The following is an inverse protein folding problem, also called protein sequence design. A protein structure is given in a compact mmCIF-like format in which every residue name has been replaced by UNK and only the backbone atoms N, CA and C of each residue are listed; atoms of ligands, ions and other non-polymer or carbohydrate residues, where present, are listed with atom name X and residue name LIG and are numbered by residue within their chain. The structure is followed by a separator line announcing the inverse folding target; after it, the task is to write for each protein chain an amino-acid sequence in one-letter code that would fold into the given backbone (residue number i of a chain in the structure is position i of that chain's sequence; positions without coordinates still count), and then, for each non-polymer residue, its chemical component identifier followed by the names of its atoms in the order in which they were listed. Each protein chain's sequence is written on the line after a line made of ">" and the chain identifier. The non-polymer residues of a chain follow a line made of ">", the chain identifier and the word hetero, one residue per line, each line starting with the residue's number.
data_IF_478775085228
#
_entry.id   IF_478775085228
#
_cell.length_a   1.000
_cell.length_b   1.000
_cell.length_c   1.000
_cell.angle_alpha   90.00
_cell.angle_beta   90.00
_cell.angle_gamma   90.00
#
_symmetry.space_group_name_H-M   'P 1'
#
loop_
_entity.id
_entity.type
_entity.pdbx_description
1 polymer ?
#
# COMPACT_ATOMS: atom_id res chain seq x y z
N UNK A 1 -19.78 -23.86 14.47
CA UNK A 1 -19.51 -23.18 13.48
C UNK A 1 -18.60 -22.34 13.00
N UNK A 2 -17.86 -23.06 13.27
CA UNK A 2 -15.81 -22.15 12.96
C UNK A 2 -16.01 -22.87 11.61
N UNK A 3 -16.04 -24.53 11.55
CA UNK A 3 -15.92 -25.16 10.31
C UNK A 3 -16.84 -24.60 9.43
N UNK A 4 -18.20 -24.97 9.50
CA UNK A 4 -18.73 -24.23 8.51
C UNK A 4 -18.63 -22.97 7.74
N UNK A 5 -18.03 -21.86 8.27
CA UNK A 5 -17.41 -20.35 8.01
C UNK A 5 -16.33 -20.75 7.40
N UNK A 6 -15.14 -21.40 7.58
CA UNK A 6 -13.71 -21.66 6.99
C UNK A 6 -14.28 -22.39 5.68
N UNK A 7 -14.83 -23.70 5.60
CA UNK A 7 -15.83 -24.39 4.63
C UNK A 7 -16.21 -23.04 3.26
N UNK A 8 -17.25 -23.10 3.61
CA UNK A 8 -17.98 -21.68 3.18
C UNK A 8 -16.77 -20.52 2.55
N UNK A 9 -15.89 -20.25 3.24
CA UNK A 9 -15.12 -19.24 2.63
C UNK A 9 -14.22 -19.89 1.65
N UNK A 10 -13.64 -20.89 2.36
CA UNK A 10 -12.48 -21.43 1.04
C UNK A 10 -13.21 -22.05 -0.45
N UNK A 11 -14.38 -22.63 -0.42
CA UNK A 11 -15.01 -22.70 -1.19
C UNK A 11 -15.45 -21.57 -2.25
N UNK A 12 -15.85 -20.54 -1.62
CA UNK A 12 -15.84 -19.22 -2.44
C UNK A 12 -14.45 -18.96 -3.00
N UNK A 13 -13.42 -18.99 -2.26
CA UNK A 13 -12.55 -18.71 -2.77
C UNK A 13 -12.17 -19.19 -3.99
N UNK A 14 -12.40 -20.46 -4.06
CA UNK A 14 -12.11 -21.47 -5.05
C UNK A 14 -12.51 -21.43 -6.49
N UNK A 15 -14.06 -20.42 -6.08
CA UNK A 15 -14.97 -20.04 -7.43
C UNK A 15 -14.71 -18.64 -7.69
N UNK A 16 -13.79 -18.22 -7.45
CA UNK A 16 -12.88 -16.80 -7.23
C UNK A 16 -13.41 -15.63 -6.96
N UNK A 17 -14.70 -15.81 -6.28
CA UNK A 17 -15.72 -14.81 -5.64
C UNK A 17 -14.58 -13.56 -4.46
N UNK A 18 -14.63 -12.68 -5.25
CA UNK A 18 -13.81 -11.64 -4.07
C UNK A 18 -13.85 -11.71 -2.77
N UNK A 19 -13.31 -11.34 -2.21
CA UNK A 19 -12.60 -12.19 -0.72
C UNK A 19 -14.05 -11.35 0.34
N UNK A 20 -13.96 -10.30 0.20
CA UNK A 20 -14.99 -9.36 1.60
C UNK A 20 -16.04 -10.02 1.09
N UNK A 21 -16.80 -10.35 0.14
CA UNK A 21 -17.85 -11.07 -0.03
C UNK A 21 -17.96 -12.22 0.55
N UNK A 22 -16.80 -13.16 0.57
CA UNK A 22 -16.64 -14.87 0.66
C UNK A 22 -16.48 -14.81 1.94
N UNK A 23 -16.12 -13.60 3.06
CA UNK A 23 -16.63 -13.42 4.35
C UNK A 23 -17.76 -13.62 4.87
N UNK A 24 -18.59 -12.05 4.55
CA UNK A 24 -19.31 -12.12 4.95
C UNK A 24 -20.29 -13.21 5.12
N UNK A 25 -20.44 -13.79 3.48
CA UNK A 25 -21.04 -15.01 3.33
C UNK A 25 -20.95 -16.11 4.09
N UNK A 26 -19.72 -16.07 4.45
CA UNK A 26 -18.86 -17.46 4.85
C UNK A 26 -19.65 -17.32 6.88
N UNK A 27 -19.40 -15.84 6.80
CA UNK A 27 -20.25 -15.81 8.49
C UNK A 27 -21.36 -15.67 8.49
N UNK A 28 -22.52 -15.08 7.13
CA UNK A 28 -23.56 -15.32 7.79
C UNK A 28 -23.99 -16.47 7.83
N UNK A 29 -23.57 -17.72 6.83
CA UNK A 29 -23.99 -18.98 6.67
C UNK A 29 -23.63 -19.78 8.19
N UNK A 30 -22.21 -19.71 8.06
CA UNK A 30 -22.15 -20.13 9.78
C UNK A 30 -23.13 -19.58 10.90
N UNK A 31 -23.39 -18.55 10.84
CA UNK A 31 -24.24 -17.76 12.31
C UNK A 31 -25.84 -18.72 11.65
N UNK A 32 -26.21 -18.50 10.73
CA UNK A 32 -27.55 -19.29 10.13
C UNK A 32 -27.57 -20.83 10.66
N UNK A 33 -26.40 -21.11 10.10
CA UNK A 33 -26.47 -22.98 10.49
C UNK A 33 -26.42 -23.12 12.43
N UNK A 34 -25.45 -22.05 13.03
CA UNK A 34 -24.70 -22.48 14.61
C UNK A 34 -25.98 -22.23 15.45
N UNK A 35 -27.20 -21.31 14.96
CA UNK A 35 -28.49 -20.88 15.68
C UNK A 35 -28.74 -20.10 16.97
N UNK A 36 -27.66 -19.83 17.61
CA UNK A 36 -26.69 -19.80 19.06
C UNK A 36 -27.18 -18.04 19.31
N UNK A 37 -26.75 -17.01 18.24
CA UNK A 37 -26.70 -15.41 18.44
C UNK A 37 -27.94 -14.97 17.78
N UNK A 38 -28.70 -13.89 18.65
CA UNK A 38 -29.45 -13.19 18.76
C UNK A 38 -28.99 -12.07 17.09
N UNK A 39 -30.10 -12.18 16.21
CA UNK A 39 -29.49 -11.71 15.09
C UNK A 39 -29.39 -9.91 15.74
N UNK A 40 -29.56 -9.05 16.15
CA UNK A 40 -29.79 -8.01 17.23
C UNK A 40 -28.05 -8.12 17.72
N UNK A 41 -27.45 -9.00 17.79
CA UNK A 41 -26.29 -8.71 18.43
C UNK A 41 -25.05 -8.81 17.24
N UNK A 42 -25.63 -9.14 16.23
CA UNK A 42 -25.10 -9.29 14.31
C UNK A 42 -24.93 -7.92 14.15
N UNK A 43 -26.32 -7.24 14.09
CA UNK A 43 -26.40 -6.06 14.36
C UNK A 43 -25.58 -5.05 14.58
N UNK A 44 -25.37 -5.16 16.15
CA UNK A 44 -24.67 -4.15 16.89
C UNK A 44 -23.22 -4.79 16.42
N UNK A 45 -22.63 -5.71 15.95
CA UNK A 45 -20.90 -6.05 15.58
C UNK A 45 -21.04 -5.25 14.69
N UNK A 46 -22.06 -5.28 13.54
CA UNK A 46 -21.80 -4.70 11.87
C UNK A 46 -21.64 -3.27 12.11
N UNK A 47 -22.50 -2.60 13.53
CA UNK A 47 -22.25 -1.52 13.57
C UNK A 47 -21.45 -0.72 14.26
N UNK A 48 -20.65 -1.44 15.25
CA UNK A 48 -20.03 -1.06 16.57
C UNK A 48 -18.24 -0.25 16.15
N UNK A 49 -17.96 -1.11 14.47
CA UNK A 49 -17.15 -0.28 13.93
C UNK A 49 -17.17 1.40 13.92
N UNK A 50 -18.41 1.52 13.23
CA UNK A 50 -19.28 2.81 12.76
C UNK A 50 -18.95 3.69 13.84
N UNK A 51 -19.07 3.47 15.12
CA UNK A 51 -19.20 4.29 16.06
C UNK A 51 -17.85 5.38 16.50
N UNK A 52 -16.51 3.98 15.86
CA UNK A 52 -15.11 4.07 16.28
C UNK A 52 -14.71 5.57 16.45
N UNK A 53 -14.01 6.06 17.21
CA UNK A 53 -13.32 7.34 16.54
C UNK A 53 -12.30 7.21 15.78
N UNK A 54 -11.56 6.58 15.95
CA UNK A 54 -10.29 6.27 14.96
C UNK A 54 -10.90 6.06 12.98
N UNK A 55 -12.18 4.98 13.08
CA UNK A 55 -12.71 5.41 11.91
C UNK A 55 -12.76 6.75 11.56
N UNK A 56 -12.70 7.53 11.53
CA UNK A 56 -12.85 9.00 11.65
C UNK A 56 -11.47 9.09 10.64
N UNK A 57 -10.28 8.63 11.25
CA UNK A 57 -8.93 8.96 10.81
C UNK A 57 -8.75 8.40 9.23
N UNK A 58 -9.62 7.31 8.89
CA UNK A 58 -9.29 6.67 7.79
C UNK A 58 -10.03 7.55 6.38
N UNK A 59 -10.79 8.49 6.43
CA UNK A 59 -11.23 9.63 5.70
C UNK A 59 -10.31 10.73 5.85
N UNK A 60 -10.05 11.23 6.47
CA UNK A 60 -9.15 11.93 6.34
C UNK A 60 -7.54 11.68 5.83
N UNK A 61 -7.41 10.40 6.64
CA UNK A 61 -6.21 10.54 5.44
C UNK A 61 -6.00 10.00 4.00
N UNK A 62 -7.36 9.36 3.49
CA UNK A 62 -7.57 9.49 2.45
C UNK A 62 -8.05 10.87 1.90
N UNK A 63 -8.62 11.55 2.41
CA UNK A 63 -8.92 12.64 2.02
C UNK A 63 -7.42 13.75 2.11
N UNK A 64 -6.29 13.54 2.54
CA UNK A 64 -4.82 14.12 3.13
C UNK A 64 -4.32 13.70 1.77
N UNK A 65 -4.18 12.48 1.24
CA UNK A 65 -3.65 11.31 0.41
C UNK A 65 -4.07 12.26 -1.12
N UNK A 66 -5.28 12.48 -1.51
CA UNK A 66 -6.13 12.90 -2.46
C UNK A 66 -5.56 14.82 -2.53
N UNK A 67 -5.61 14.98 -1.58
CA UNK A 67 -5.28 16.67 -1.15
C UNK A 67 -3.62 16.69 -1.77
N UNK A 68 -2.93 15.83 -1.29
CA UNK A 68 -1.27 15.75 -1.70
C UNK A 68 -0.72 15.18 -2.94
N UNK A 69 -2.19 14.71 -4.14
CA UNK A 69 -1.84 14.02 -5.22
C UNK A 69 -2.61 15.09 -6.24
N UNK A 70 -3.18 16.00 -5.73
CA UNK A 70 -4.05 16.70 -6.61
C UNK A 70 -3.15 18.02 -6.48
N UNK A 71 -2.16 18.07 -5.82
CA UNK A 71 -0.94 19.30 -5.46
C UNK A 71 0.25 18.85 -5.84
N UNK A 72 1.26 19.89 -5.80
CA UNK A 72 2.58 19.99 -6.47
C UNK A 72 3.04 18.51 -6.00
N UNK A 73 3.13 18.07 -4.54
CA UNK A 73 3.49 17.90 -3.60
C UNK A 73 3.92 16.42 -4.02
N UNK A 74 2.91 15.24 -4.51
CA UNK A 74 2.83 14.14 -4.99
C UNK A 74 3.70 14.57 -6.34
N UNK A 75 4.05 14.87 -7.08
CA UNK A 75 5.02 15.33 -8.15
C UNK A 75 6.47 15.49 -7.66
N UNK A 76 6.46 16.45 -6.82
CA UNK A 76 7.75 16.62 -6.24
C UNK A 76 8.24 15.38 -5.14
N UNK A 77 7.61 14.62 -4.87
CA UNK A 77 7.51 12.90 -3.88
C UNK A 77 8.51 12.09 -4.81
N UNK A 78 7.70 12.12 -5.90
CA UNK A 78 8.20 11.24 -7.23
C UNK A 78 9.53 11.46 -8.39
N UNK A 79 9.47 13.50 -8.02
CA UNK A 79 11.03 13.85 -8.32
C UNK A 79 11.94 13.54 -7.65
N UNK A 80 11.56 13.86 -6.42
CA UNK A 80 12.65 13.06 -5.50
C UNK A 80 13.09 12.02 -5.25
N UNK A 81 12.23 10.72 -5.36
CA UNK A 81 12.72 9.59 -4.79
C UNK A 81 13.19 9.37 -6.34
N UNK A 82 12.61 9.66 -7.67
CA UNK A 82 13.63 9.53 -9.03
C UNK A 82 15.29 9.85 -9.13
N UNK A 83 15.53 11.31 -8.33
CA UNK A 83 16.66 11.77 -8.15
C UNK A 83 17.80 11.02 -7.60
N UNK A 84 16.79 10.33 -6.40
CA UNK A 84 17.41 9.34 -5.29
C UNK A 84 18.37 8.24 -5.84
N UNK A 85 17.25 7.66 -6.64
CA UNK A 85 17.60 5.96 -7.44
C UNK A 85 18.14 5.91 -8.91
N UNK A 86 17.40 6.37 -9.69
CA UNK A 86 17.35 6.50 -11.60
C UNK A 86 18.94 6.43 -11.59
N UNK A 87 20.09 6.85 -11.12
CA UNK A 87 21.54 6.28 -10.95
C UNK A 87 21.62 5.39 -11.08
N UNK A 88 21.08 4.45 -10.22
CA UNK A 88 21.44 3.28 -10.22
C UNK A 88 21.20 1.85 -11.25
N UNK A 89 21.86 0.70 -11.33
CA UNK A 89 20.68 0.13 -12.27
C UNK A 89 19.68 -0.38 -11.83
N UNK A 90 18.43 -0.46 -12.38
CA UNK A 90 17.51 -0.91 -11.98
C UNK A 90 16.75 0.30 -11.30
N UNK A 91 17.31 1.66 -11.27
CA UNK A 91 16.71 2.81 -10.59
C UNK A 91 15.32 3.24 -11.09
N UNK A 92 14.64 2.92 -12.49
CA UNK A 92 13.45 3.32 -12.98
C UNK A 92 12.86 2.39 -12.10
N UNK A 93 12.88 1.26 -11.74
CA UNK A 93 12.12 0.20 -11.04
C UNK A 93 11.64 0.65 -9.37
N UNK A 94 12.82 1.20 -8.95
CA UNK A 94 13.68 1.54 -7.34
C UNK A 94 12.53 2.72 -7.41
N UNK A 95 12.49 3.68 -8.70
CA UNK A 95 11.31 4.55 -8.18
C UNK A 95 10.08 4.25 -7.72
N UNK A 96 9.52 3.33 -7.87
CA UNK A 96 8.08 2.25 -7.67
C UNK A 96 8.36 2.33 -6.39
N UNK A 97 9.45 1.44 -5.67
CA UNK A 97 9.79 0.96 -4.85
C UNK A 97 9.24 2.28 -3.43
N UNK A 98 10.11 3.29 -3.81
CA UNK A 98 10.59 4.71 -3.25
C UNK A 98 8.73 5.43 -3.19
N UNK A 99 8.65 5.73 -3.80
CA UNK A 99 7.22 5.98 -4.32
C UNK A 99 6.16 5.96 -3.65
N UNK A 100 6.10 4.35 -3.41
CA UNK A 100 4.80 3.59 -2.49
C UNK A 100 5.62 3.46 -0.97
N UNK A 101 6.78 3.66 -0.86
CA UNK A 101 6.80 3.96 0.34
C UNK A 101 7.07 5.36 1.07
N UNK A 102 7.26 6.14 0.28
CA UNK A 102 6.87 7.81 0.37
C UNK A 102 5.29 8.28 0.30
N UNK A 103 4.63 7.53 -0.75
CA UNK A 103 2.98 7.98 -0.53
C UNK A 103 2.28 7.14 0.33
N UNK A 104 2.61 5.78 0.80
CA UNK A 104 2.06 4.58 1.39
C UNK A 104 1.99 5.43 2.94
N UNK A 105 3.04 6.24 2.75
CA UNK A 105 2.66 6.98 4.28
C UNK A 105 1.97 8.23 4.50
N UNK A 106 1.00 7.94 3.61
CA UNK A 106 0.17 9.45 3.35
C UNK A 106 -0.96 8.41 2.88
N UNK A 107 -1.16 7.94 1.42
CA UNK A 107 -2.52 6.83 1.30
C UNK A 107 -3.46 6.30 2.34
N UNK A 108 -2.17 5.05 2.87
CA UNK A 108 -2.11 3.96 3.49
C UNK A 108 -2.93 2.85 3.03
N UNK A 109 -3.07 2.98 1.56
CA UNK A 109 -4.28 2.57 1.12
C UNK A 109 -2.97 1.42 -0.64
N UNK A 110 -2.90 0.38 -0.59
CA UNK A 110 -2.10 -0.06 -1.70
C UNK A 110 -3.08 -0.10 -2.38
N UNK A 111 -3.85 -0.08 -3.22
CA UNK A 111 -4.87 -0.30 -4.43
C UNK A 111 -4.67 1.39 -4.59
N UNK A 112 -5.19 1.94 -3.61
CA UNK A 112 -4.76 3.41 -4.02
C UNK A 112 -3.90 4.03 -4.66
N UNK A 113 -2.46 3.11 -4.13
CA UNK A 113 -1.18 3.82 -4.26
C UNK A 113 -1.14 3.31 -5.67
N UNK A 114 -1.29 2.26 -5.98
CA UNK A 114 -0.81 0.96 -7.51
C UNK A 114 -1.41 1.73 -8.53
N UNK A 115 -2.94 2.14 -8.12
CA UNK A 115 -3.74 3.52 -9.19
C UNK A 115 -2.98 4.25 -9.78
N UNK A 116 -2.19 5.62 -8.55
CA UNK A 116 -2.03 6.56 -8.91
C UNK A 116 -0.62 6.74 -9.31
N UNK A 117 0.11 5.88 -8.44
CA UNK A 117 1.96 5.89 -8.79
C UNK A 117 1.55 5.26 -9.84
N UNK A 118 0.75 3.89 -10.36
CA UNK A 118 0.81 3.01 -11.73
C UNK A 118 0.40 3.86 -12.78
N UNK A 119 -0.33 4.69 -12.90
CA UNK A 119 -0.79 5.63 -13.72
C UNK A 119 -0.09 6.48 -14.31
N UNK A 120 0.99 7.13 -13.89
CA UNK A 120 2.51 7.61 -13.85
C UNK A 120 3.91 7.29 -13.88
N UNK A 121 4.25 6.11 -13.23
CA UNK A 121 5.27 5.26 -13.45
C UNK A 121 5.01 4.05 -14.65
N UNK A 122 4.27 3.82 -14.71
CA UNK A 122 4.21 2.42 -15.75
C UNK A 122 4.35 3.21 -17.19
N UNK A 123 3.58 3.92 -17.64
CA UNK A 123 4.05 4.69 -18.78
C UNK A 123 5.22 5.31 -19.15
N UNK A 124 6.14 5.72 -18.42
CA UNK A 124 6.97 6.42 -18.22
C UNK A 124 8.45 5.18 -18.24
N UNK A 125 8.23 4.57 -17.46
CA UNK A 125 9.37 3.40 -17.74
C UNK A 125 9.20 2.41 -18.46
N UNK A 126 8.38 2.35 -19.86
CA UNK A 126 8.00 1.41 -20.72
C UNK A 126 8.33 2.38 -21.74
N UNK A 127 8.41 3.60 -21.66
CA UNK A 127 9.45 4.97 -22.85
C UNK A 127 10.85 4.30 -22.18
N UNK A 128 11.55 3.92 -21.25
CA UNK A 128 12.86 4.20 -21.02
C UNK A 128 13.11 3.04 -21.18
N UNK A 129 12.43 1.84 -22.33
CA UNK A 129 12.46 0.40 -22.16
C UNK A 129 12.52 -0.50 -21.22
N UNK A 130 11.46 -0.41 -19.92
CA UNK A 130 11.20 -1.41 -19.53
C UNK A 130 9.63 -2.51 -19.93
N UNK A 131 9.87 -3.84 -19.89
CA UNK A 131 9.33 -4.66 -20.18
C UNK A 131 7.81 -4.27 -19.14
N UNK A 132 6.45 -4.01 -19.83
CA UNK A 132 5.10 -3.51 -19.26
C UNK A 132 4.45 -4.73 -18.11
N UNK A 133 5.16 -5.80 -18.06
CA UNK A 133 4.30 -6.76 -17.30
C UNK A 133 5.60 -6.45 -15.97
N UNK A 134 6.90 -6.80 -16.12
CA UNK A 134 7.71 -6.06 -15.06
C UNK A 134 7.74 -4.63 -14.41
N UNK A 135 6.66 -3.72 -15.18
CA UNK A 135 6.34 -2.39 -14.89
C UNK A 135 4.91 -2.51 -13.69
N UNK A 136 4.32 -3.19 -14.10
CA UNK A 136 3.18 -3.77 -13.39
C UNK A 136 3.31 -4.60 -12.13
N UNK A 137 4.13 -5.66 -12.14
CA UNK A 137 4.47 -6.26 -11.40
C UNK A 137 5.04 -5.54 -9.68
N UNK A 138 5.93 -4.45 -10.45
CA UNK A 138 6.98 -4.04 -9.53
C UNK A 138 6.05 -3.33 -8.35
N UNK A 139 4.90 -2.71 -9.54
CA UNK A 139 4.33 -1.57 -9.15
C UNK A 139 3.05 -2.44 -7.88
N UNK A 140 2.69 -3.09 -8.58
CA UNK A 140 1.94 -3.97 -7.32
C UNK A 140 2.32 -4.70 -6.26
N UNK A 141 3.66 -4.82 -6.52
CA UNK A 141 4.49 -5.56 -5.44
C UNK A 141 4.74 -4.14 -4.80
N UNK A 142 5.65 -3.24 -5.03
CA UNK A 142 5.70 -2.03 -4.11
C UNK A 142 4.48 -1.31 -3.08
N UNK A 143 3.32 -1.39 -3.47
CA UNK A 143 2.19 -0.54 -2.97
C UNK A 143 2.23 -1.61 -1.89
N UNK A 144 2.45 -2.89 -1.70
CA UNK A 144 2.21 -3.41 -0.67
C UNK A 144 2.87 -3.09 0.64
N UNK A 145 3.57 -2.23 0.91
CA UNK A 145 4.56 -1.36 1.71
C UNK A 145 3.78 -0.18 2.60
N UNK A 146 2.72 -0.05 1.77
CA UNK A 146 1.57 0.97 1.97
C UNK A 146 0.89 0.50 3.53
N UNK A 147 0.90 -0.66 3.58
CA UNK A 147 -0.18 -1.38 4.29
C UNK A 147 0.86 -1.65 5.70
N UNK A 148 2.27 -1.19 5.62
CA UNK A 148 3.15 -1.27 6.78
C UNK A 148 3.80 0.29 7.27
N UNK A 149 3.57 0.95 6.39
CA UNK A 149 3.99 2.54 6.20
C UNK A 149 3.11 3.16 6.90
N UNK A 150 2.96 3.86 8.17
CA UNK A 150 1.80 4.48 8.50
C UNK A 150 2.18 6.26 8.21
N UNK A 151 0.72 6.20 8.38
CA UNK A 151 -0.64 6.01 8.44
C UNK A 151 -0.82 5.38 7.43
N UNK A 152 -1.65 3.80 7.94
CA UNK A 152 -1.88 2.48 7.09
C UNK A 152 -3.19 2.38 7.39
N UNK A 153 -4.23 2.24 6.20
CA UNK A 153 -5.75 1.82 6.72
C UNK A 153 -5.72 0.54 7.51
N UNK A 154 -5.54 -0.91 6.86
CA UNK A 154 -4.88 -1.69 7.32
C UNK A 154 -4.73 -1.95 8.88
N UNK A 155 -3.64 -1.11 9.16
CA UNK A 155 -2.94 -1.39 10.37
C UNK A 155 -4.35 -0.54 11.04
N UNK A 156 -4.70 0.46 11.17
CA UNK A 156 -6.08 1.16 11.50
C UNK A 156 -7.27 0.30 12.29
N UNK A 157 -7.40 -0.74 11.37
CA UNK A 157 -8.75 -1.36 11.18
C UNK A 157 -8.69 -2.70 12.19
N UNK A 158 -6.85 -3.04 12.08
CA UNK A 158 -6.22 -4.24 12.70
C UNK A 158 -6.34 -4.03 14.21
N UNK A 159 -6.02 -2.61 14.60
CA UNK A 159 -5.88 -1.93 15.79
C UNK A 159 -7.17 -1.81 16.48
N UNK A 160 -8.35 -1.92 15.59
CA UNK A 160 -9.58 -1.54 15.97
C UNK A 160 -10.16 -2.57 16.72
N UNK A 161 -10.21 -3.84 15.88
CA UNK A 161 -10.25 -5.01 16.12
C UNK A 161 -9.84 -6.31 17.42
N UNK A 162 -8.40 -5.89 17.33
CA UNK A 162 -7.98 -6.71 18.39
C UNK A 162 -8.00 -5.70 19.75
N UNK A 163 -8.26 -4.61 19.78
CA UNK A 163 -8.38 -3.53 20.53
C UNK A 163 -6.83 -3.12 21.20
N UNK A 164 -5.64 -2.81 20.76
CA UNK A 164 -4.24 -2.75 20.67
C UNK A 164 -4.01 -0.96 19.95
N UNK A 165 -2.91 -0.84 20.71
CA UNK A 165 -2.86 0.73 20.32
C UNK A 165 -2.07 1.26 18.61
N UNK A 166 -3.30 2.13 18.20
CA UNK A 166 -3.17 2.47 16.66
C UNK A 166 -1.61 3.00 16.60
N UNK A 167 -0.67 3.92 17.72
CA UNK A 167 0.10 4.39 17.61
C UNK A 167 1.47 3.37 17.86
N UNK A 168 0.92 2.13 18.98
CA UNK A 168 1.94 0.99 19.17
C UNK A 168 2.12 0.28 17.68
N UNK A 169 1.34 0.13 17.01
CA UNK A 169 1.36 -0.51 15.71
C UNK A 169 1.97 0.32 14.83
N UNK A 170 1.48 1.91 14.73
CA UNK A 170 2.18 2.61 13.65
C UNK A 170 3.80 2.48 13.76
N UNK A 171 4.02 2.71 14.48
CA UNK A 171 5.95 2.74 15.62
C UNK A 171 6.38 1.50 15.07
N UNK A 172 5.50 -0.29 15.64
CA UNK A 172 5.91 -1.23 15.07
C UNK A 172 6.29 -1.65 13.67
N UNK A 173 4.99 -0.84 13.07
CA UNK A 173 4.96 -1.11 11.37
C UNK A 173 6.12 -0.38 10.49
N UNK A 174 7.01 0.27 11.29
CA UNK A 174 8.22 1.31 10.50
C UNK A 174 9.18 0.73 9.92
N UNK A 175 9.60 -0.39 10.76
CA UNK A 175 10.37 -1.18 10.57
C UNK A 175 10.54 -2.25 9.35
N UNK A 176 9.62 -3.17 10.06
CA UNK A 176 9.23 -4.37 8.82
C UNK A 176 8.77 -3.17 7.68
N UNK A 177 8.56 -2.28 7.25
CA UNK A 177 7.61 -1.48 6.12
C UNK A 177 9.41 -0.95 5.66
N UNK A 178 10.12 -0.19 6.13
CA UNK A 178 11.63 -0.38 5.74
C UNK A 178 12.50 -1.24 5.55
N UNK A 179 12.06 -2.64 6.03
CA UNK A 179 12.73 -3.92 5.54
C UNK A 179 12.39 -4.76 4.40
N UNK A 180 10.77 -4.26 4.43
CA UNK A 180 10.85 -4.60 2.75
C UNK A 180 10.69 -3.55 1.98
N UNK A 181 10.85 -2.43 1.92
CA UNK A 181 11.16 -1.46 1.19
C UNK A 181 12.59 -1.66 0.72
N UNK A 182 13.36 -2.27 1.17
CA UNK A 182 14.69 -2.67 1.47
C UNK A 182 14.83 -4.07 0.41
N UNK A 183 14.20 -4.78 0.92
CA UNK A 183 14.03 -5.85 0.13
C UNK A 183 13.61 -5.79 -1.38
N UNK A 184 12.87 -4.78 -1.51
CA UNK A 184 12.35 -4.76 -3.26
C UNK A 184 13.68 -4.36 -3.97
N UNK A 185 14.23 -2.79 -3.15
CA UNK A 185 15.29 -2.12 -3.94
C UNK A 185 15.78 -3.09 -4.38
N UNK A 186 16.40 -4.20 -3.42
CA UNK A 186 17.40 -5.30 -3.92
C UNK A 186 17.02 -5.98 -4.82
N UNK A 187 15.95 -6.34 -4.99
CA UNK A 187 15.34 -7.43 -6.11
C UNK A 187 15.40 -6.87 -7.33
N UNK A 188 14.88 -5.20 -7.31
CA UNK A 188 14.99 -4.50 -8.49
C UNK A 188 16.29 -4.33 -9.27
N UNK A 189 17.38 -4.12 -8.10
CA UNK A 189 18.62 -4.32 -8.77
C UNK A 189 19.18 -5.02 -9.27
N UNK A 190 18.92 -6.91 -8.49
CA UNK A 190 19.21 -7.59 -8.96
C UNK A 190 18.48 -8.66 -10.41
N UNK A 191 17.53 -7.77 -10.83
CA UNK A 191 16.64 -8.07 -11.51
C UNK A 191 16.97 -7.24 -12.98
N UNK A 192 17.45 -5.76 -12.47
CA UNK A 192 17.53 -5.04 -13.66
C UNK A 192 19.18 -5.61 -14.11
N UNK A 193 19.90 -5.85 -13.47
CA UNK A 193 21.55 -6.50 -13.86
C UNK A 193 20.95 -7.48 -14.46
N UNK A 194 20.46 -9.16 -14.24
CA UNK A 194 20.36 -9.78 -14.64
C UNK A 194 19.24 -9.92 -16.62
N UNK A 195 18.68 -9.21 -16.15
CA UNK A 195 18.13 -8.82 -17.33
C UNK A 195 18.40 -7.38 -18.35
N UNK A 196 19.60 -7.28 -18.23
CA UNK A 196 20.05 -5.80 -18.53
C UNK A 196 19.57 -4.57 -19.15
N UNK A 197 18.66 -4.20 -18.01
CA UNK A 197 17.73 -2.98 -18.35
C UNK A 197 18.27 -1.98 -18.45
N UNK A 198 18.03 -0.81 -19.33
CA UNK A 198 18.04 0.38 -19.51
C UNK A 198 18.47 1.09 -18.16
N UNK A 199 19.61 1.78 -18.34
CA UNK A 199 20.49 2.76 -16.73
C UNK A 199 20.82 3.61 -17.34
N UNK A 200 20.35 5.07 -16.80
CA UNK A 200 20.54 6.57 -17.11
C UNK A 200 22.04 6.81 -15.67
N UNK A 201 23.13 6.85 -16.19
CA UNK A 201 24.35 7.61 -15.17
C UNK A 201 24.12 8.67 -14.97
N UNK A 202 23.01 9.47 -14.14
CA UNK A 202 23.14 10.95 -14.06
C UNK A 202 23.89 11.26 -12.79
N UNK A 203 25.19 12.60 -12.89
CA UNK A 203 25.77 12.98 -12.06
C UNK A 203 24.51 13.46 -10.98
N UNK A 204 25.64 13.42 -9.72
CA UNK A 204 24.73 13.63 -8.27
C UNK A 204 24.64 15.30 -8.12
N UNK A 205 23.54 15.66 -8.44
CA UNK A 205 23.11 17.04 -8.38
C UNK A 205 22.92 17.63 -7.13
N UNK A 206 23.40 17.41 -5.34
CA UNK A 206 23.31 17.49 -4.47
C UNK A 206 22.47 18.70 -4.07
N UNK A 207 22.52 20.12 -4.90
CA UNK A 207 21.85 21.13 -4.52
C UNK A 207 20.53 20.54 -4.82
N UNK A 208 20.13 20.31 -5.83
CA UNK A 208 18.62 20.23 -6.82
C UNK A 208 17.90 18.98 -5.88
N UNK A 209 18.70 17.97 -5.18
CA UNK A 209 18.19 17.10 -4.32
C UNK A 209 17.72 17.87 -2.73
N UNK A 210 18.26 18.23 -2.03
CA UNK A 210 18.29 19.15 -1.23
C UNK A 210 17.31 19.80 -1.36
N UNK A 211 17.10 20.81 -2.45
CA UNK A 211 16.10 21.10 -2.60
C UNK A 211 14.76 20.51 -2.77
N UNK A 212 14.66 19.83 -3.75
CA UNK A 212 13.48 19.02 -4.17
C UNK A 212 12.96 18.18 -2.66
N UNK A 213 13.82 17.97 -1.52
CA UNK A 213 13.63 17.12 -0.58
C UNK A 213 12.82 18.25 0.68
N UNK A 214 13.16 19.33 0.02
CA UNK A 214 13.14 20.39 1.30
C UNK A 214 11.23 20.65 0.66
N UNK A 215 11.17 20.71 -0.37
CA UNK A 215 9.70 21.03 -0.84
C UNK A 215 9.12 19.74 -1.19
N UNK A 216 9.39 18.79 -0.67
CA UNK A 216 8.52 17.08 -0.13
C UNK A 216 8.72 17.09 1.03
N UNK A 217 9.61 17.42 1.74
CA UNK A 217 9.50 17.44 2.93
C UNK A 217 7.81 17.79 3.90
N UNK A 218 6.99 17.20 4.98
CA UNK A 218 6.29 17.95 5.11
C UNK A 218 6.18 19.35 6.04
N UNK A 219 5.55 19.93 5.91
CA UNK A 219 5.64 21.32 6.84
C UNK A 219 5.75 21.14 8.07
#
# INVERSE_FOLDING_TARGET
>A
MSAVMMLVFAALLVLSFPVGYALTLGASIALFVGGEMPILAVVQQMFAPTQSFPMIAIPFFVMAGDVMMAGKLGQSLIDFATDLVSRFRGGHAQVSVLGSTLFGGVSGSAVADATALGSVLVPWQKKVGYPAAFCGATIAASSTIDILVPPSIPLILYALVSNVSIGALFVAGLLPGLVLAGGFLVVCNVSARLRGFPYEKKPIAWRIMARRGLYASPA
#
